data_IF_030843277520
#
_entry.id   IF_030843277520
#
_cell.length_a   1.000
_cell.length_b   1.000
_cell.length_c   1.000
_cell.angle_alpha   90.00
_cell.angle_beta   90.00
_cell.angle_gamma   90.00
#
_symmetry.space_group_name_H-M   'P 1'
#
loop_
_entity.id
_entity.type
_entity.pdbx_description
1 polymer ?
#
# COMPACT_ATOMS: atom_id res chain seq x y z
N UNK A 1 5.48 12.11 8.22
CA UNK A 1 6.17 11.54 9.42
C UNK A 1 6.61 13.45 9.79
N UNK A 2 7.12 13.59 11.01
CA UNK A 2 7.64 14.64 11.41
C UNK A 2 9.31 14.35 11.25
N UNK A 3 9.88 15.45 10.97
CA UNK A 3 11.22 15.50 11.10
C UNK A 3 12.00 14.62 12.08
N UNK A 4 11.80 14.98 13.72
CA UNK A 4 12.01 13.79 15.09
C UNK A 4 11.63 12.79 14.52
N UNK A 5 10.54 11.77 13.72
CA UNK A 5 10.12 10.97 13.50
C UNK A 5 11.27 10.16 12.57
N UNK A 6 11.74 11.20 11.73
CA UNK A 6 12.49 10.59 10.74
C UNK A 6 14.30 10.66 11.30
N UNK A 7 14.55 11.12 12.12
CA UNK A 7 15.81 11.46 12.79
C UNK A 7 16.28 10.07 13.83
N UNK A 8 14.19 9.66 14.43
CA UNK A 8 14.36 8.87 15.15
C UNK A 8 14.60 7.12 14.25
N UNK A 9 13.81 7.33 13.32
CA UNK A 9 14.12 6.08 12.67
C UNK A 9 15.42 6.05 11.63
N UNK A 10 16.19 7.26 11.62
CA UNK A 10 17.52 6.90 11.78
C UNK A 10 18.43 6.51 12.66
N UNK A 11 18.26 7.17 13.76
CA UNK A 11 18.80 6.53 14.92
C UNK A 11 18.95 4.65 14.80
N UNK A 12 17.29 4.26 14.83
CA UNK A 12 17.86 2.71 15.11
C UNK A 12 18.52 2.43 14.31
N UNK A 13 18.51 2.74 12.89
CA UNK A 13 19.27 2.26 12.11
C UNK A 13 20.53 2.27 11.81
N UNK A 14 20.72 3.78 12.61
CA UNK A 14 22.32 3.54 12.88
C UNK A 14 22.34 2.63 13.85
N UNK A 15 21.78 1.62 15.01
CA UNK A 15 22.07 0.83 15.78
C UNK A 15 22.77 -0.15 14.56
N UNK A 16 22.28 -0.61 13.94
CA UNK A 16 22.52 -1.63 13.07
C UNK A 16 23.55 -1.40 12.16
N UNK A 17 23.63 -0.50 11.44
CA UNK A 17 24.66 -0.46 10.42
C UNK A 17 26.07 0.86 10.09
N UNK A 18 25.79 1.32 11.23
CA UNK A 18 26.74 2.07 11.72
C UNK A 18 26.67 3.33 11.11
N UNK A 19 25.77 3.97 10.39
CA UNK A 19 25.71 4.98 9.08
C UNK A 19 26.53 6.14 10.23
N UNK A 20 26.77 7.32 9.61
CA UNK A 20 26.71 8.63 9.94
C UNK A 20 25.55 8.99 9.70
N UNK A 21 24.99 10.31 10.33
CA UNK A 21 23.84 10.78 10.76
C UNK A 21 23.78 12.21 10.03
N UNK A 22 23.80 12.90 9.01
CA UNK A 22 23.78 14.25 8.62
C UNK A 22 22.03 14.81 7.77
N UNK A 23 22.74 16.02 7.85
CA UNK A 23 21.42 16.85 7.05
C UNK A 23 21.12 16.32 6.18
N UNK A 24 22.09 15.82 5.47
CA UNK A 24 21.68 15.43 3.40
C UNK A 24 20.94 14.16 3.85
N UNK A 25 21.36 13.29 4.48
CA UNK A 25 20.82 11.61 4.85
C UNK A 25 19.34 11.90 5.46
N UNK A 26 18.79 12.94 6.48
CA UNK A 26 17.48 13.10 6.86
C UNK A 26 16.72 13.63 5.83
N UNK A 27 17.36 14.49 5.11
CA UNK A 27 16.89 14.94 4.22
C UNK A 27 15.81 14.35 2.91
N UNK A 28 17.20 13.18 2.55
CA UNK A 28 16.87 12.51 1.67
C UNK A 28 15.61 11.56 2.03
N UNK A 29 16.07 11.02 3.34
CA UNK A 29 14.89 9.73 3.80
C UNK A 29 13.27 10.56 4.11
N UNK A 30 13.38 11.73 4.72
CA UNK A 30 12.14 12.34 4.95
C UNK A 30 11.26 12.98 3.56
N UNK A 31 12.60 13.36 1.66
CA UNK A 31 11.46 13.12 0.78
C UNK A 31 10.66 11.36 0.36
N UNK A 32 12.02 10.86 0.59
CA UNK A 32 11.44 8.94 0.31
C UNK A 32 10.01 8.83 1.22
N UNK A 33 9.86 9.34 2.61
CA UNK A 33 8.33 9.22 3.55
C UNK A 33 7.51 9.81 3.05
N UNK A 34 7.94 11.13 2.38
CA UNK A 34 6.76 11.76 2.06
C UNK A 34 6.49 11.22 0.50
N UNK A 35 7.05 10.60 -0.44
CA UNK A 35 6.55 10.35 -1.76
C UNK A 35 5.52 8.98 -1.59
N UNK A 36 6.05 8.19 -0.69
CA UNK A 36 5.90 6.90 -0.11
C UNK A 36 4.65 7.20 0.69
N UNK A 37 3.98 7.67 1.16
CA UNK A 37 2.94 8.38 2.54
C UNK A 37 3.51 7.33 3.98
N UNK A 38 4.66 7.70 4.07
CA UNK A 38 4.84 6.19 5.12
C UNK A 38 4.28 6.86 6.58
N UNK A 39 4.27 5.97 7.49
CA UNK A 39 4.02 6.75 8.85
C UNK A 39 5.19 5.82 9.57
N UNK A 40 5.13 6.26 10.80
CA UNK A 40 6.48 5.69 11.82
C UNK A 40 6.33 4.36 11.81
N UNK A 41 5.42 3.86 12.46
CA UNK A 41 5.15 2.52 12.99
C UNK A 41 5.51 1.63 11.53
N UNK A 42 5.20 1.72 10.60
CA UNK A 42 5.65 0.73 9.60
C UNK A 42 6.55 1.02 8.92
N UNK A 43 7.72 2.20 9.07
CA UNK A 43 8.64 2.43 8.98
C UNK A 43 9.77 1.41 9.74
N UNK A 44 8.95 1.92 11.16
CA UNK A 44 10.53 1.34 11.88
C UNK A 44 10.14 -0.30 11.82
N UNK A 45 8.91 -1.17 11.55
CA UNK A 45 8.77 -2.48 11.34
C UNK A 45 9.33 -2.85 9.97
N UNK A 46 9.28 -1.87 9.18
CA UNK A 46 10.31 -2.40 7.88
C UNK A 46 11.32 -2.80 7.99
N UNK A 47 12.46 -1.80 9.20
CA UNK A 47 13.41 -1.49 9.44
C UNK A 47 13.90 -2.88 10.28
N UNK A 48 13.36 -3.21 11.45
CA UNK A 48 13.66 -4.35 11.90
C UNK A 48 13.76 -5.74 10.98
N UNK A 49 12.01 -5.86 10.30
CA UNK A 49 12.53 -7.05 9.72
C UNK A 49 13.36 -7.25 8.11
N UNK A 50 13.69 -6.22 8.02
CA UNK A 50 14.60 -5.87 6.79
C UNK A 50 16.40 -6.72 7.93
N UNK A 51 16.57 -5.76 8.83
CA UNK A 51 17.72 -6.47 9.87
C UNK A 51 17.38 -8.37 10.21
N UNK A 52 16.27 -8.37 10.83
CA UNK A 52 16.20 -9.43 11.02
C UNK A 52 16.27 -10.66 10.30
N UNK A 53 16.36 -10.44 8.53
CA UNK A 53 16.44 -11.61 7.32
C UNK A 53 17.27 -11.00 6.89
N UNK A 54 18.29 -10.20 6.81
CA UNK A 54 19.37 -9.03 5.99
C UNK A 54 20.39 -8.40 6.53
N UNK A 55 21.57 -8.87 6.28
CA UNK A 55 22.68 -7.98 7.11
C UNK A 55 22.98 -7.19 5.97
N UNK A 56 22.13 -6.42 4.62
CA UNK A 56 22.87 -5.89 3.42
C UNK A 56 22.22 -4.48 4.39
N UNK A 57 23.44 -3.32 3.63
CA UNK A 57 23.11 -2.10 3.88
C UNK A 57 21.30 -1.97 3.44
N UNK A 58 20.58 -0.86 4.87
CA UNK A 58 19.53 -0.62 4.44
C UNK A 58 19.31 0.82 3.34
N UNK A 59 18.49 0.89 2.43
CA UNK A 59 18.01 2.02 1.77
C UNK A 59 16.45 2.37 2.35
N UNK A 60 16.77 3.77 1.89
CA UNK A 60 14.77 4.37 1.71
C UNK A 60 13.63 3.83 0.86
N UNK A 61 14.42 2.90 -0.48
CA UNK A 61 13.63 2.17 -1.27
C UNK A 61 13.38 0.98 -0.76
N UNK A 62 14.32 0.31 0.47
CA UNK A 62 13.44 -1.36 0.89
C UNK A 62 12.40 -1.06 1.94
N UNK A 63 12.44 0.23 2.56
CA UNK A 63 11.17 0.92 3.33
C UNK A 63 10.03 0.70 2.88
N UNK A 64 10.28 1.44 1.37
CA UNK A 64 9.18 1.70 0.19
C UNK A 64 8.46 0.41 0.20
N UNK A 65 9.49 -0.29 -0.05
CA UNK A 65 8.73 -1.48 -0.51
C UNK A 65 8.42 -2.82 0.13
N UNK A 66 8.87 -2.64 1.22
CA UNK A 66 8.23 -3.25 2.82
C UNK A 66 6.92 -2.98 2.96
N UNK A 67 6.68 -1.71 2.94
CA UNK A 67 5.32 -0.86 3.24
C UNK A 67 4.29 -1.20 2.03
N UNK A 68 4.79 -1.20 0.93
CA UNK A 68 3.98 -1.62 -0.32
C UNK A 68 3.59 -3.10 0.20
N UNK A 69 4.27 -3.69 -0.11
CA UNK A 69 4.15 -5.38 0.36
C UNK A 69 2.96 -5.44 1.34
N UNK A 70 3.41 -5.11 2.57
CA UNK A 70 1.86 -4.95 3.74
C UNK A 70 1.10 -4.68 3.33
N UNK A 71 1.12 -3.81 2.13
CA UNK A 71 -0.77 -3.03 1.73
C UNK A 71 -0.99 -3.62 0.78
N UNK A 72 -0.22 -4.65 -0.22
CA UNK A 72 -0.91 -5.48 -1.16
C UNK A 72 -1.37 -6.50 -0.82
N UNK A 73 -1.00 -7.35 0.37
CA UNK A 73 -1.89 -8.38 1.06
C UNK A 73 -3.16 -8.05 1.26
N UNK A 74 -3.84 -8.35 0.15
CA UNK A 74 -5.45 -8.44 0.68
C UNK A 74 -5.89 -9.25 1.64
N UNK A 75 -6.94 -9.13 1.90
CA UNK A 75 -7.77 -10.27 2.95
C UNK A 75 -7.22 -11.32 2.21
N UNK A 76 -7.23 -12.14 3.03
CA UNK A 76 -7.53 -13.76 1.96
C UNK A 76 -8.27 -14.01 1.04
N UNK A 77 -7.94 -14.38 -0.60
CA UNK A 77 -8.42 -14.09 -1.47
C UNK A 77 -10.03 -15.23 -1.06
N UNK A 78 -9.71 -15.98 -0.45
CA UNK A 78 -10.90 -16.89 -0.16
C UNK A 78 -12.23 -15.95 0.89
N UNK A 79 -11.90 -14.74 1.63
CA UNK A 79 -12.30 -13.89 2.53
C UNK A 79 -13.04 -13.29 1.51
N UNK A 80 -12.45 -12.75 0.66
CA UNK A 80 -13.17 -11.51 -0.93
C UNK A 80 -14.13 -12.39 -1.76
N UNK A 81 -13.09 -13.37 -1.69
CA UNK A 81 -14.84 -14.26 -2.85
C UNK A 81 -15.47 -14.99 -2.05
N UNK A 82 -15.45 -15.05 -0.94
CA UNK A 82 -16.90 -15.27 0.57
C UNK A 82 -17.72 -14.22 0.10
N UNK A 83 -17.09 -13.16 0.77
CA UNK A 83 -18.03 -11.91 0.79
C UNK A 83 -18.60 -11.36 -0.47
N UNK A 84 -17.75 -11.83 -1.87
CA UNK A 84 -18.15 -11.34 -3.26
C UNK A 84 -19.77 -12.20 -3.57
N UNK A 85 -19.51 -13.48 -2.84
CA UNK A 85 -19.99 -14.96 -3.44
C UNK A 85 -21.37 -14.69 -2.75
N UNK A 86 -21.29 -14.71 -1.41
CA UNK A 86 -22.90 -14.14 -0.26
C UNK A 86 -24.00 -13.91 -0.44
N UNK A 87 -23.63 -13.00 -1.31
CA UNK A 87 -24.74 -11.87 -2.23
C UNK A 87 -25.73 -12.99 -2.91
N UNK A 88 -26.85 -12.84 -2.93
CA UNK A 88 -28.01 -13.14 -3.00
C UNK A 88 -27.93 -12.71 -4.73
N UNK A 89 -27.98 -13.61 -6.00
CA UNK A 89 -28.19 -13.09 -7.39
C UNK A 89 -29.25 -11.99 -7.61
N UNK A 90 -28.83 -11.17 -8.02
CA UNK A 90 -30.09 -10.05 -8.48
C UNK A 90 -31.15 -10.16 -8.80
N UNK A 91 -32.55 -9.84 -8.25
CA UNK A 91 -33.85 -10.22 -8.31
C UNK A 91 -34.22 -11.03 -10.08
N UNK A 92 -34.34 -11.32 -10.79
CA UNK A 92 -35.34 -11.66 -12.02
C UNK A 92 -35.46 -10.20 -12.56
N UNK A 93 -36.47 -9.76 -11.78
CA UNK A 93 -36.95 -8.30 -11.90
C UNK A 93 -35.74 -7.50 -12.05
N UNK A 94 -35.41 -7.73 -11.69
CA UNK A 94 -33.82 -5.96 -11.34
C UNK A 94 -33.08 -6.40 -12.51
N UNK A 95 -32.82 -7.98 -12.91
CA UNK A 95 -31.98 -8.02 -14.03
C UNK A 95 -33.34 -7.92 -15.31
N UNK A 96 -34.26 -7.97 -15.44
CA UNK A 96 -34.88 -7.55 -16.59
C UNK A 96 -34.94 -6.47 -17.08
N UNK A 97 -34.92 -5.28 -15.92
CA UNK A 97 -35.41 -3.86 -15.54
C UNK A 97 -33.74 -3.49 -16.49
N UNK A 98 -32.84 -4.09 -16.17
CA UNK A 98 -30.94 -3.55 -16.13
C UNK A 98 -31.31 -4.23 -17.77
N UNK A 99 -31.60 -5.37 -18.42
CA UNK A 99 -31.19 -5.51 -19.67
C UNK A 99 -32.39 -4.92 -20.80
N UNK A 100 -33.55 -4.08 -19.79
CA UNK A 100 -34.29 -3.32 -20.75
C UNK A 100 -33.78 -2.00 -20.96
N UNK A 101 -32.97 -1.58 -20.03
CA UNK A 101 -32.07 -0.12 -20.05
C UNK A 101 -30.89 -0.35 -20.75
N UNK A 102 -29.95 -1.65 -21.06
CA UNK A 102 -29.19 -1.22 -21.89
C UNK A 102 -29.75 -1.83 -23.05
N UNK A 103 -30.52 -2.04 -23.14
CA UNK A 103 -30.97 -2.52 -24.71
C UNK A 103 -31.79 -1.36 -25.22
N UNK A 104 -32.14 -0.24 -24.54
CA UNK A 104 -32.23 0.81 -24.42
C UNK A 104 -31.78 1.82 -24.91
N UNK A 105 -29.96 2.02 -24.24
CA UNK A 105 -28.96 2.74 -24.31
C UNK A 105 -28.07 2.50 -25.71
N UNK A 106 -28.36 0.70 -25.85
CA UNK A 106 -28.02 0.18 -27.43
C UNK A 106 -28.55 1.05 -28.49
N UNK A 107 -29.76 1.22 -28.37
CA UNK A 107 -31.15 1.46 -29.14
C UNK A 107 -30.51 2.90 -29.78
N UNK A 108 -30.26 3.55 -28.83
CA UNK A 108 -30.25 5.04 -28.80
C UNK A 108 -28.77 5.54 -29.22
N UNK A 109 -27.64 4.70 -29.00
CA UNK A 109 -26.39 4.88 -29.61
C UNK A 109 -26.28 4.22 -30.96
N UNK A 110 -27.10 3.52 -31.51
CA UNK A 110 -27.81 3.44 -33.02
C UNK A 110 -27.64 4.47 -33.70
N UNK A 111 -26.33 5.60 -33.92
CA UNK A 111 -26.50 6.28 -34.95
C UNK A 111 -26.61 5.80 -36.44
N UNK A 112 -27.25 6.12 -37.61
CA UNK A 112 -26.67 5.32 -38.53
C UNK A 112 -26.14 5.48 -39.14
#
# INVERSE_FOLDING_TARGET
MTHDQIVQLLQVITTYDSRKLDGPTVAAWKEAAARARWDFPRALEAVHQHYATSTAWLMPGHVTEAIKAARRQPAPVSEVLAELTSAPPASPERRAELMAEIKRLADAKRVP
#
